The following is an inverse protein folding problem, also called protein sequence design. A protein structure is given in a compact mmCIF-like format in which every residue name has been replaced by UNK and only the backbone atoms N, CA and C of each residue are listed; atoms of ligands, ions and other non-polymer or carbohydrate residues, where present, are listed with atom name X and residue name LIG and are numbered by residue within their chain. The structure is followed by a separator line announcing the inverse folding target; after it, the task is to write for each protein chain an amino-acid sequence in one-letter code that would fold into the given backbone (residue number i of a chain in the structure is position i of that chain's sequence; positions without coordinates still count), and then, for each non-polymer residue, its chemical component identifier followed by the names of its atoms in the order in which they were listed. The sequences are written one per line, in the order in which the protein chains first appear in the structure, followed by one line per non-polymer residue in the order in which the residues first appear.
data_IF_046818374940
#
_entry.id   IF_046818374940
#
_cell.length_a   1.000
_cell.length_b   1.000
_cell.length_c   1.000
_cell.angle_alpha   90.00
_cell.angle_beta   90.00
_cell.angle_gamma   90.00
#
_symmetry.space_group_name_H-M   'P 1'
#
loop_
_entity.id
_entity.type
_entity.pdbx_description
1 polymer ?
#
# COMPACT_ATOMS: atom_id res chain seq x y z
N UNK A 1 -1.57 -4.83 -0.52
CA UNK A 1 -1.03 -6.00 -0.30
C UNK A 1 0.14 -6.86 -0.61
N UNK A 2 0.37 -6.25 -1.95
CA UNK A 2 0.97 -7.03 -2.71
C UNK A 2 2.58 -6.78 -3.54
N UNK A 3 3.03 -5.62 -2.78
CA UNK A 3 4.48 -5.16 -3.08
C UNK A 3 5.21 -5.61 -1.69
N UNK A 4 5.03 -6.73 -0.94
CA UNK A 4 5.86 -6.93 0.36
C UNK A 4 6.41 -8.08 -0.46
N UNK A 5 6.37 -9.10 -1.25
CA UNK A 5 6.67 -9.95 -1.75
C UNK A 5 8.02 -9.45 -2.72
N UNK A 6 7.47 -8.47 -3.65
CA UNK A 6 8.04 -7.25 -4.53
C UNK A 6 9.53 -7.24 -4.11
N UNK A 7 9.44 -6.52 -2.54
CA UNK A 7 10.40 -6.28 -1.33
C UNK A 7 11.45 -6.91 -0.73
N UNK A 8 11.27 -7.88 -0.59
CA UNK A 8 11.68 -8.68 0.14
C UNK A 8 12.46 -10.10 -0.91
N UNK A 9 11.86 -10.00 -2.34
CA UNK A 9 12.45 -10.78 -3.28
C UNK A 9 13.19 -10.73 -4.56
N UNK A 10 14.44 -9.78 -4.89
CA UNK A 10 14.75 -9.51 -5.79
C UNK A 10 14.78 -10.41 -7.59
N UNK A 11 14.39 -11.87 -6.91
CA UNK A 11 14.27 -12.30 -8.33
C UNK A 11 13.00 -12.24 -9.39
N UNK A 12 12.46 -11.57 -8.82
CA UNK A 12 11.52 -10.69 -9.91
C UNK A 12 11.85 -9.41 -10.52
N UNK A 13 11.73 -9.30 -11.99
CA UNK A 13 12.16 -9.04 -12.46
C UNK A 13 10.99 -7.12 -12.72
N UNK A 14 9.64 -7.90 -12.78
CA UNK A 14 8.41 -6.63 -13.14
C UNK A 14 7.49 -6.63 -11.99
N UNK A 15 6.95 -5.49 -11.88
CA UNK A 15 5.99 -5.23 -10.75
C UNK A 15 4.83 -4.87 -11.38
N UNK A 16 3.47 -5.70 -11.76
CA UNK A 16 2.28 -5.49 -11.74
C UNK A 16 1.07 -5.24 -10.70
N UNK A 17 0.57 -4.40 -9.98
CA UNK A 17 0.24 -4.71 -8.45
C UNK A 17 -1.40 -4.75 -9.52
N UNK A 18 -2.34 -5.76 -9.14
CA UNK A 18 -3.62 -5.93 -10.11
C UNK A 18 -4.76 -5.29 -9.39
N UNK A 19 -5.10 -4.89 -8.04
CA UNK A 19 -5.51 -3.52 -7.24
C UNK A 19 -4.57 -2.43 -7.02
N UNK A 20 -5.12 -1.48 -6.33
CA UNK A 20 -4.28 -0.35 -6.08
C UNK A 20 -3.73 -0.25 -5.28
N UNK A 21 -2.07 0.18 -5.27
CA UNK A 21 -1.41 0.36 -4.04
C UNK A 21 -1.98 1.30 -3.01
N UNK A 22 -2.30 0.94 -1.25
CA UNK A 22 -2.73 2.03 -0.63
C UNK A 22 -1.89 2.57 0.52
N UNK A 23 -2.00 3.81 1.00
CA UNK A 23 -0.90 4.20 1.80
C UNK A 23 -1.84 4.08 3.39
N UNK A 24 -1.49 2.94 3.88
CA UNK A 24 -2.40 2.52 4.65
C UNK A 24 -2.02 3.87 5.96
N UNK A 25 -1.22 4.59 6.77
CA UNK A 25 -1.13 5.93 7.31
C UNK A 25 -1.92 6.17 7.23
N UNK A 26 -1.91 7.03 5.99
CA UNK A 26 -2.26 7.81 5.58
C UNK A 26 -3.74 8.00 5.59
N UNK A 27 -4.39 6.67 5.25
CA UNK A 27 -5.99 6.58 5.50
C UNK A 27 -5.96 6.08 6.60
N UNK A 28 -5.68 5.83 8.01
CA UNK A 28 -5.69 5.58 9.35
C UNK A 28 -5.82 7.30 9.46
N UNK A 29 -5.19 8.11 9.34
CA UNK A 29 -4.63 9.19 9.82
C UNK A 29 -6.00 10.38 9.38
N UNK A 30 -6.76 10.18 8.22
CA UNK A 30 -7.67 10.23 7.26
C UNK A 30 -8.69 10.33 7.05
N UNK A 31 -9.03 8.71 8.22
CA UNK A 31 -10.20 8.08 8.19
C UNK A 31 -10.86 7.67 7.10
N UNK A 32 -9.88 7.35 6.22
CA UNK A 32 -10.45 6.44 4.72
C UNK A 32 -9.77 5.32 4.65
N UNK A 33 -10.69 4.46 5.78
CA UNK A 33 -10.05 3.21 5.76
C UNK A 33 -11.05 2.48 5.48
N UNK A 34 -12.32 2.78 5.76
CA UNK A 34 -13.60 2.07 5.98
C UNK A 34 -13.88 1.22 4.65
N UNK A 35 -13.72 1.76 3.49
CA UNK A 35 -14.04 0.79 2.12
C UNK A 35 -13.42 -0.21 2.17
N UNK A 36 -12.18 -0.60 2.62
CA UNK A 36 -11.36 -1.38 3.02
C UNK A 36 -11.27 -2.60 3.59
N UNK A 37 -12.26 -2.02 5.10
CA UNK A 37 -12.79 -3.00 6.07
C UNK A 37 -14.22 -3.78 5.24
N UNK A 38 -15.30 -2.55 4.92
CA UNK A 38 -16.50 -3.34 4.13
C UNK A 38 -16.16 -4.62 3.16
N UNK A 39 -14.55 -3.99 2.58
CA UNK A 39 -14.85 -5.38 1.48
C UNK A 39 -14.30 -6.73 1.95
N UNK A 40 -14.18 -7.00 2.88
CA UNK A 40 -13.70 -8.04 3.53
C UNK A 40 -14.18 -8.04 5.23
N UNK A 41 -15.35 -7.45 5.40
CA UNK A 41 -15.56 -7.28 7.16
C UNK A 41 -15.53 -8.55 8.15
N UNK A 42 -15.89 -9.60 7.44
CA UNK A 42 -15.89 -10.47 8.40
C UNK A 42 -14.45 -10.87 8.91
N UNK A 43 -13.19 -10.43 8.06
CA UNK A 43 -11.61 -10.80 9.19
C UNK A 43 -11.92 -9.65 9.72
N UNK A 44 -12.15 -8.63 9.54
CA UNK A 44 -11.92 -7.27 10.53
C UNK A 44 -12.58 -7.62 12.00
N UNK A 45 -13.93 -7.82 11.55
CA UNK A 45 -14.81 -8.61 13.12
C UNK A 45 -13.92 -9.52 13.76
N UNK A 46 -13.46 -10.37 12.79
CA UNK A 46 -13.15 -11.41 13.91
C UNK A 46 -11.54 -10.79 14.90
N UNK A 47 -10.53 -10.04 14.10
CA UNK A 47 -9.79 -9.26 14.66
C UNK A 47 -9.95 -8.43 16.07
N UNK A 48 -11.16 -7.90 15.88
CA UNK A 48 -12.18 -7.20 16.77
C UNK A 48 -12.15 -7.45 18.00
N UNK A 49 -12.89 -9.05 17.45
CA UNK A 49 -13.50 -10.19 18.67
C UNK A 49 -12.42 -10.23 19.69
N UNK A 50 -11.68 -10.80 18.47
CA UNK A 50 -9.85 -11.24 19.42
C UNK A 50 -9.04 -10.23 20.21
N UNK A 51 -9.25 -8.82 19.78
CA UNK A 51 -8.87 -8.09 20.36
C UNK A 51 -10.01 -7.72 21.69
N UNK A 52 -11.04 -8.16 22.06
CA UNK A 52 -11.85 -8.28 23.56
C UNK A 52 -12.90 -6.34 22.69
N UNK A 53 -12.84 -5.88 21.30
CA UNK A 53 -13.44 -4.77 21.22
C UNK A 53 -14.88 -4.94 20.42
N UNK A 54 -15.67 -4.18 20.60
CA UNK A 54 -17.05 -4.38 20.54
C UNK A 54 -17.32 -3.78 18.95
N UNK A 55 -16.14 -2.81 18.67
CA UNK A 55 -16.29 -2.01 17.40
C UNK A 55 -15.08 -2.00 17.23
N UNK A 56 -15.02 -1.68 15.55
CA UNK A 56 -13.82 -2.47 14.75
C UNK A 56 -13.33 -0.72 14.87
N UNK A 57 -11.89 -0.50 15.33
CA UNK A 57 -11.24 0.69 14.98
C UNK A 57 -9.88 0.44 14.13
N UNK A 58 -9.01 1.74 14.34
CA UNK A 58 -7.96 1.68 13.34
C UNK A 58 -6.71 0.40 14.07
N UNK A 59 -6.90 0.49 15.57
CA UNK A 59 -5.61 -0.18 15.42
C UNK A 59 -6.10 -2.25 15.28
N UNK A 60 -6.89 -2.13 15.21
CA UNK A 60 -7.25 -3.33 14.31
C UNK A 60 -6.07 -4.06 13.20
N UNK A 61 -5.11 -3.18 12.39
CA UNK A 61 -4.53 -3.05 11.64
C UNK A 61 -3.22 -3.53 12.24
N UNK A 62 -2.79 -3.55 13.16
CA UNK A 62 -1.84 -3.74 14.15
C UNK A 62 -2.19 -5.34 14.74
N UNK A 63 -3.17 -5.74 14.62
CA UNK A 63 -3.58 -7.46 14.95
C UNK A 63 -3.48 -8.43 13.96
N UNK A 64 -3.99 -7.42 12.41
CA UNK A 64 -4.46 -8.52 11.29
C UNK A 64 -2.58 -8.30 10.54
N UNK A 65 -2.18 -7.19 10.56
CA UNK A 65 -0.80 -7.07 9.86
C UNK A 65 0.04 -6.07 10.42
N UNK A 66 0.95 -6.51 11.72
CA UNK A 66 1.43 -5.67 12.43
C UNK A 66 2.21 -4.99 11.07
N UNK A 67 2.30 -3.76 11.84
CA UNK A 67 3.70 -2.55 11.25
C UNK A 67 2.86 -2.50 9.67
N UNK A 68 2.17 -2.60 9.23
CA UNK A 68 1.70 -2.38 8.08
C UNK A 68 1.38 -0.83 7.64
N UNK A 69 1.20 -0.06 8.48
CA UNK A 69 0.94 1.37 8.67
C UNK A 69 2.23 1.78 9.05
N UNK A 70 3.54 1.69 9.07
CA UNK A 70 5.00 1.76 9.60
C UNK A 70 5.59 1.12 8.60
N UNK A 71 6.71 0.43 9.12
CA UNK A 71 7.83 0.19 8.31
C UNK A 71 7.13 -0.67 6.55
N UNK A 72 6.01 -0.97 6.63
CA UNK A 72 5.56 -1.99 5.71
C UNK A 72 4.46 -1.05 4.92
N UNK A 73 4.42 0.28 5.09
CA UNK A 73 3.61 1.18 4.20
C UNK A 73 4.25 1.63 2.96
N UNK A 74 3.42 1.96 2.44
CA UNK A 74 4.04 2.25 0.79
C UNK A 74 5.09 3.41 0.43
N UNK A 75 4.96 4.22 1.30
CA UNK A 75 6.29 5.06 1.46
C UNK A 75 7.62 4.75 1.73
N UNK A 76 7.77 3.12 2.39
CA UNK A 76 8.52 2.68 2.68
C UNK A 76 9.29 1.58 1.69
N UNK A 77 8.18 0.61 1.31
CA UNK A 77 8.07 -0.48 0.67
C UNK A 77 8.33 -0.38 -0.84
N UNK A 78 7.91 0.40 -1.55
CA UNK A 78 7.89 0.65 -2.72
C UNK A 78 8.98 1.13 -3.49
N UNK A 79 9.56 2.27 -2.64
CA UNK A 79 10.90 3.02 -3.21
C UNK A 79 11.86 1.83 -3.99
N UNK A 80 12.35 1.14 -2.76
CA UNK A 80 13.22 -0.16 -3.08
C UNK A 80 13.19 -1.26 -4.22
N UNK A 81 11.89 -1.06 -4.93
CA UNK A 81 11.24 -1.78 -5.89
C UNK A 81 12.18 -1.50 -7.49
N UNK A 82 12.85 0.19 -7.36
CA UNK A 82 14.21 0.49 -7.63
C UNK A 82 15.13 -0.23 -8.29
N UNK A 83 15.45 -0.63 -9.61
CA UNK A 83 15.46 -0.20 -10.81
C UNK A 83 14.13 -1.12 -11.71
N UNK A 84 13.43 -2.27 -11.11
CA UNK A 84 12.38 -2.92 -11.59
C UNK A 84 11.38 -2.17 -12.52
N UNK A 85 11.37 -2.40 -13.79
CA UNK A 85 9.95 -2.30 -13.98
C UNK A 85 8.53 -1.85 -13.08
N UNK A 86 7.92 -1.15 -13.49
CA UNK A 86 6.13 -1.54 -12.72
C UNK A 86 5.51 -0.71 -13.41
N UNK A 87 4.51 -0.74 -12.98
CA UNK A 87 2.66 -0.70 -13.45
C UNK A 87 1.86 -0.40 -12.29
N UNK A 88 1.63 0.79 -12.63
CA UNK A 88 0.97 1.24 -11.16
C UNK A 88 -0.66 1.39 -11.55
N UNK A 89 -1.28 0.70 -10.67
CA UNK A 89 -3.28 0.61 -11.02
C UNK A 89 -3.75 1.38 -9.81
N UNK A 90 -5.22 1.63 -10.59
CA UNK A 90 -6.23 1.82 -9.30
C UNK A 90 -6.35 3.20 -9.30
N UNK A 91 -6.59 4.16 -10.13
CA UNK A 91 -6.32 5.41 -9.85
C UNK A 91 -7.94 5.82 -9.79
N UNK A 92 -8.94 4.98 -10.04
CA UNK A 92 -10.37 4.69 -9.56
C UNK A 92 -10.48 3.54 -8.82
N UNK A 93 -9.81 2.99 -7.74
CA UNK A 93 -10.19 2.24 -6.78
C UNK A 93 -10.53 2.77 -5.39
N UNK A 94 -11.79 2.62 -5.19
CA UNK A 94 -12.56 3.25 -4.34
C UNK A 94 -12.36 2.76 -2.71
N UNK A 95 -11.60 1.63 -2.05
CA UNK A 95 -10.70 1.64 -1.45
C UNK A 95 -8.92 2.02 -0.93
N UNK A 96 -8.74 2.65 -2.04
CA UNK A 96 -7.10 3.05 -2.50
C UNK A 96 -7.14 4.44 -2.75
N UNK A 97 -7.50 4.99 -1.83
CA UNK A 97 -7.48 6.51 -2.40
C UNK A 97 -6.18 7.14 -2.78
N UNK A 98 -6.15 7.94 -3.71
CA UNK A 98 -5.14 8.44 -4.88
C UNK A 98 -3.95 9.49 -4.02
N UNK A 99 -4.95 10.18 -2.61
CA UNK A 99 -4.40 11.12 -1.66
C UNK A 99 -3.43 10.65 -0.98
N UNK A 100 -3.58 8.97 -0.56
CA UNK A 100 -2.92 8.64 0.22
C UNK A 100 -1.55 8.22 -0.68
N UNK A 101 -1.11 8.03 -1.75
CA UNK A 101 -0.41 7.79 -3.04
C UNK A 101 0.57 8.80 -3.01
N UNK A 102 0.78 10.24 -2.83
CA UNK A 102 1.47 11.37 -3.11
C UNK A 102 2.82 11.55 -2.74
N UNK A 103 2.87 11.07 -1.08
CA UNK A 103 3.92 11.02 -0.68
C UNK A 103 4.83 9.58 -1.09
N UNK A 104 4.02 8.34 -1.66
CA UNK A 104 4.73 7.05 -2.05
C UNK A 104 5.23 7.27 -3.50
N UNK A 105 4.30 8.34 -4.00
CA UNK A 105 5.09 8.81 -5.51
C UNK A 105 6.03 9.07 -5.74
N UNK A 106 6.31 10.44 -4.79
CA UNK A 106 7.58 11.19 -4.88
C UNK A 106 8.64 10.76 -4.43
N UNK A 107 9.01 9.22 -2.96
CA UNK A 107 9.70 8.65 -3.06
C UNK A 107 10.21 7.62 -4.01
N UNK A 108 9.22 7.28 -4.69
CA UNK A 108 9.97 6.76 -5.98
C UNK A 108 10.05 7.07 -7.10
N UNK A 109 9.87 8.07 -7.30
CA UNK A 109 10.15 9.12 -8.28
C UNK A 109 11.84 9.36 -7.98
N UNK A 110 11.94 9.95 -6.92
CA UNK A 110 12.93 10.10 -6.37
C UNK A 110 14.37 8.40 -6.48
N UNK A 111 13.58 7.41 -5.73
CA UNK A 111 14.50 6.22 -6.31
C UNK A 111 14.59 5.97 -7.67
N UNK A 112 13.91 5.73 -8.63
CA UNK A 112 14.13 5.63 -9.71
C UNK A 112 15.06 6.26 -10.55
N UNK A 113 14.83 7.54 -10.56
CA UNK A 113 15.83 8.90 -11.05
C UNK A 113 17.31 8.50 -10.37
N UNK A 114 17.22 8.60 -9.01
CA UNK A 114 18.93 7.86 -8.74
C UNK A 114 19.02 6.67 -8.99
N UNK A 115 18.72 5.65 -9.47
CA UNK A 115 19.21 4.33 -9.93
C UNK A 115 18.91 4.28 -11.77
N UNK A 116 19.04 5.93 -12.78
CA UNK A 116 19.49 6.19 -13.80
C UNK A 116 18.23 5.39 -14.42
N UNK A 117 16.63 5.01 -14.12
CA UNK A 117 15.40 4.28 -14.46
C UNK A 117 14.20 4.97 -14.67
N UNK A 118 14.58 6.33 -14.67
CA UNK A 118 13.07 6.81 -14.55
C UNK A 118 11.79 6.87 -15.72
N UNK A 119 12.66 6.05 -16.69
CA UNK A 119 11.37 5.67 -17.61
C UNK A 119 10.96 4.42 -17.58
N UNK A 120 11.27 3.34 -16.12
CA UNK A 120 10.83 2.30 -15.76
C UNK A 120 9.47 2.18 -15.30
N UNK A 121 8.85 3.43 -14.66
CA UNK A 121 7.71 3.59 -13.98
C UNK A 121 6.70 4.30 -15.14
N UNK A 122 5.67 3.81 -14.69
CA UNK A 122 4.17 3.95 -15.06
C UNK A 122 3.44 4.40 -14.03
N UNK A 123 2.71 5.36 -14.00
CA UNK A 123 1.28 5.45 -13.56
C UNK A 123 0.18 6.10 -14.14
N UNK A 124 -0.69 5.47 -13.81
CA UNK A 124 -2.39 5.47 -14.21
C UNK A 124 -2.30 7.00 -14.91
N UNK A 125 -2.05 8.17 -14.52
CA UNK A 125 -1.95 9.43 -14.72
C UNK A 125 -1.23 10.04 -15.73
N UNK A 126 -0.02 9.53 -16.22
CA UNK A 126 1.00 9.69 -17.27
C UNK A 126 1.71 8.51 -18.12
#
# INVERSE_FOLDING_TARGET
MYCLLLFVDARYNVVVPIIGVQGFQWAIDNDMWQARVDSIKPLFKEASNESGKSEIDAEVWDKIAPAMASQFNAPYSVPPIAPRPRLLNGADDPPCPVLGLQEPASKVAEAYAEAGSADKVKDPKN
#
